data_IF_831870331359
#
_entry.id   IF_831870331359
#
_cell.length_a   1.000
_cell.length_b   1.000
_cell.length_c   1.000
_cell.angle_alpha   90.00
_cell.angle_beta   90.00
_cell.angle_gamma   90.00
#
_symmetry.space_group_name_H-M   'P 1'
#
loop_
_entity.id
_entity.type
_entity.pdbx_description
1 polymer ?
#
# COMPACT_ATOMS: atom_id res chain seq x y z
N UNK A 1 6.33 -8.14 2.54
CA UNK A 1 4.96 -8.84 2.36
C UNK A 1 4.28 -7.04 2.70
N UNK A 2 3.07 -7.21 2.28
CA UNK A 2 2.52 -5.82 2.67
C UNK A 2 1.59 -6.64 3.73
N UNK A 3 1.85 -5.32 5.01
CA UNK A 3 1.36 -5.15 6.31
C UNK A 3 -0.33 -5.29 6.27
N UNK A 4 -0.91 -5.93 6.96
CA UNK A 4 -2.14 -5.81 7.54
C UNK A 4 -2.51 -4.80 8.64
N UNK A 5 -3.46 -3.89 8.28
CA UNK A 5 -3.71 -3.10 9.30
C UNK A 5 -5.03 -2.73 9.73
N UNK A 6 -5.22 -2.42 11.11
CA UNK A 6 -6.84 -2.19 11.42
C UNK A 6 -6.97 -0.79 11.35
N UNK A 7 -7.47 0.02 10.25
CA UNK A 7 -7.71 1.66 10.44
C UNK A 7 -9.02 1.73 10.71
N UNK A 8 -9.29 2.59 11.88
CA UNK A 8 -11.33 3.12 12.05
C UNK A 8 -11.47 1.59 11.86
N UNK A 9 -10.99 0.60 12.15
CA UNK A 9 -12.30 -0.56 12.32
C UNK A 9 -12.23 -1.37 10.85
N UNK A 10 -11.54 -1.03 9.91
CA UNK A 10 -11.38 -1.48 8.77
C UNK A 10 -10.28 -2.45 8.41
N UNK A 11 -10.05 -3.04 8.28
CA UNK A 11 -8.28 -3.99 7.89
C UNK A 11 -8.27 -3.40 6.01
N UNK A 12 -7.15 -2.75 6.59
CA UNK A 12 -6.14 -2.36 5.31
C UNK A 12 -5.20 -2.56 5.12
N UNK A 13 -3.97 -2.71 3.92
CA UNK A 13 -3.01 -3.48 3.51
C UNK A 13 -2.08 -2.25 3.67
N UNK A 14 -0.61 -1.88 4.19
CA UNK A 14 0.39 -1.36 4.49
C UNK A 14 1.61 -1.49 3.19
N UNK A 15 1.55 -0.77 2.87
CA UNK A 15 3.19 -1.29 1.74
C UNK A 15 4.16 -0.84 3.23
N UNK A 16 5.23 -1.66 3.28
CA UNK A 16 6.12 -1.31 4.05
C UNK A 16 7.44 -0.39 3.42
N UNK A 17 7.39 -0.11 2.07
CA UNK A 17 8.57 0.42 2.04
C UNK A 17 8.07 2.28 1.68
N UNK A 18 6.63 2.46 1.09
CA UNK A 18 6.81 3.64 1.07
C UNK A 18 5.49 4.47 2.20
N UNK A 19 4.77 3.34 2.98
CA UNK A 19 4.22 3.78 4.14
C UNK A 19 2.36 4.02 3.51
N UNK A 20 2.02 3.92 2.14
CA UNK A 20 1.00 4.01 1.60
C UNK A 20 0.16 2.73 1.93
N UNK A 21 -1.10 3.44 2.22
CA UNK A 21 -2.34 1.81 2.62
C UNK A 21 -3.19 2.19 1.49
N UNK A 22 -3.69 0.53 1.53
CA UNK A 22 -4.42 -0.04 0.42
C UNK A 22 -6.11 -0.52 0.62
N UNK A 23 -7.09 -0.62 0.17
CA UNK A 23 -7.86 -1.42 0.71
C UNK A 23 -7.92 -3.13 0.45
N UNK A 24 -6.94 -3.45 -0.83
CA UNK A 24 -6.75 -4.86 -1.04
C UNK A 24 -4.97 -5.58 -0.66
N UNK A 25 -5.26 -6.26 -0.55
CA UNK A 25 -3.81 -6.78 -0.20
C UNK A 25 -3.07 -6.86 -1.06
N UNK A 26 -3.61 -7.62 -2.51
CA UNK A 26 -3.01 -7.64 -3.76
C UNK A 26 -2.41 -5.91 -3.82
N UNK A 27 -2.90 -5.37 -3.92
CA UNK A 27 -2.36 -3.92 -4.58
C UNK A 27 -1.42 -3.15 -3.73
N UNK A 28 -1.45 -3.09 -2.22
CA UNK A 28 -0.53 -3.44 -1.44
C UNK A 28 1.53 -4.20 -1.79
N UNK A 29 0.86 -5.51 -1.99
CA UNK A 29 1.74 -6.12 -2.81
C UNK A 29 2.43 -6.15 -3.85
N UNK A 30 1.79 -5.36 -4.70
CA UNK A 30 2.44 -4.69 -6.43
C UNK A 30 2.82 -3.32 -5.62
N UNK A 31 2.17 -2.77 -4.85
CA UNK A 31 2.73 -1.43 -4.54
C UNK A 31 4.80 -1.66 -3.71
N UNK A 32 4.65 -2.86 -2.87
CA UNK A 32 5.80 -3.12 -2.00
C UNK A 32 6.89 -4.01 -3.27
N UNK A 33 6.44 -4.49 -3.81
CA UNK A 33 7.30 -5.06 -5.05
C UNK A 33 7.66 -4.34 -6.40
N UNK A 34 7.04 -3.34 -6.40
CA UNK A 34 7.37 -1.88 -7.04
C UNK A 34 8.68 -1.03 -6.09
N UNK A 35 8.50 -1.03 -5.17
CA UNK A 35 8.85 0.25 -4.22
C UNK A 35 10.37 -0.39 -4.35
N UNK A 36 10.37 -1.93 -3.86
CA UNK A 36 11.11 -3.01 -3.76
C UNK A 36 11.99 -3.17 -5.13
N UNK A 37 12.23 -2.83 -6.39
CA UNK A 37 12.62 -2.94 -7.31
C UNK A 37 13.16 -1.74 -8.06
N UNK A 38 12.71 -1.20 -8.11
CA UNK A 38 12.37 0.62 -8.35
C UNK A 38 13.09 1.46 -7.78
N UNK A 39 12.88 1.33 -6.04
CA UNK A 39 13.34 2.33 -5.12
C UNK A 39 12.29 3.62 -5.59
N UNK A 40 11.27 3.52 -5.94
CA UNK A 40 10.26 5.02 -6.08
C UNK A 40 9.20 4.16 -6.03
N UNK A 41 8.28 5.14 -6.49
CA UNK A 41 6.78 4.77 -5.85
C UNK A 41 5.89 4.97 -7.28
N UNK A 42 5.22 4.09 -7.93
CA UNK A 42 5.15 4.18 -8.80
C UNK A 42 3.42 4.76 -8.34
N UNK A 43 2.94 5.94 -9.40
CA UNK A 43 2.23 6.79 -9.09
C UNK A 43 0.32 6.09 -10.06
N UNK A 44 0.50 4.48 -10.33
CA UNK A 44 -0.70 4.25 -11.14
C UNK A 44 -1.18 3.13 -9.60
N UNK A 45 -0.05 2.93 -8.98
CA UNK A 45 -0.58 1.84 -7.99
C UNK A 45 -0.90 2.84 -6.83
N UNK A 46 -0.25 4.03 -6.42
CA UNK A 46 -0.70 5.24 -5.71
C UNK A 46 -1.98 5.76 -6.04
N UNK A 47 -2.55 5.69 -7.14
CA UNK A 47 -4.19 6.42 -7.30
C UNK A 47 -4.96 5.38 -6.27
N UNK A 48 -4.39 4.10 -6.07
CA UNK A 48 -5.74 3.35 -5.19
C UNK A 48 -5.24 3.31 -3.76
N UNK A 49 -4.33 4.69 -2.77
CA UNK A 49 -4.42 4.34 -1.78
C UNK A 49 -5.52 5.03 -1.17
N UNK A 50 -5.34 4.84 -0.10
CA UNK A 50 -6.53 5.54 1.00
C UNK A 50 -6.04 6.60 1.68
N UNK A 51 -6.92 7.91 1.11
CA UNK A 51 -6.45 8.90 2.07
C UNK A 51 -7.64 8.89 2.89
N UNK A 52 -6.83 8.76 4.14
CA UNK A 52 -6.72 8.93 5.40
C UNK A 52 -7.06 10.43 5.83
N UNK A 53 -8.18 10.73 6.36
CA UNK A 53 -8.71 12.50 6.52
C UNK A 53 -8.22 12.62 8.40
#
# INVERSE_FOLDING_TARGET
>A
MAQEVNLEGKIVYKCEKCGWLYRRGKIAEKCQAWCEKHKSCNLEIAKYAIKIK
#
